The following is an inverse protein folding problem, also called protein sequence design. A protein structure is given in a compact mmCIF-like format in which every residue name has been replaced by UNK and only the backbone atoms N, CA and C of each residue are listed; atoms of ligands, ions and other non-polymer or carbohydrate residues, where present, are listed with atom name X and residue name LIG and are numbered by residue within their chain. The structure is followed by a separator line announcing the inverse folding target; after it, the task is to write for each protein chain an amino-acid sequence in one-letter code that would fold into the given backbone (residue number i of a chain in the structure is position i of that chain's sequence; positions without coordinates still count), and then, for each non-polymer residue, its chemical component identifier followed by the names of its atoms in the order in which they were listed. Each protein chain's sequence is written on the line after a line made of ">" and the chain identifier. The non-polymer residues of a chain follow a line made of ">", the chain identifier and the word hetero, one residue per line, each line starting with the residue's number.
data_IF_347103161786
#
_entry.id   IF_347103161786
#
_cell.length_a   1.000
_cell.length_b   1.000
_cell.length_c   1.000
_cell.angle_alpha   90.00
_cell.angle_beta   90.00
_cell.angle_gamma   90.00
#
_symmetry.space_group_name_H-M   'P 1'
#
loop_
_entity.id
_entity.type
_entity.pdbx_description
1 polymer ?
#
# COMPACT_ATOMS: atom_id res chain seq x y z
N UNK A 1 -13.97 7.14 7.35
CA UNK A 1 -14.64 6.94 5.98
C UNK A 1 -14.81 5.36 6.07
N UNK A 2 -15.53 4.81 6.18
CA UNK A 2 -15.66 3.37 5.50
C UNK A 2 -15.95 3.48 4.57
N UNK A 3 -16.27 1.75 3.90
CA UNK A 3 -16.52 2.13 2.01
C UNK A 3 -17.59 2.11 1.48
N UNK A 4 -18.56 1.90 2.41
CA UNK A 4 -19.86 2.61 2.23
C UNK A 4 -20.21 3.99 1.72
N UNK A 5 -19.49 5.18 2.78
CA UNK A 5 -19.64 6.33 2.88
C UNK A 5 -18.63 6.70 1.58
N UNK A 6 -17.40 6.14 1.08
CA UNK A 6 -16.75 6.63 0.26
C UNK A 6 -17.27 5.92 -1.04
N UNK A 7 -17.88 5.42 -1.27
CA UNK A 7 -18.95 4.82 -2.30
C UNK A 7 -20.23 5.96 -2.59
N UNK A 8 -20.59 6.43 -1.66
CA UNK A 8 -21.67 7.67 -1.76
C UNK A 8 -21.37 8.97 -1.98
N UNK A 9 -20.06 9.52 -1.71
CA UNK A 9 -19.29 10.46 -1.67
C UNK A 9 -18.69 10.16 -3.02
N UNK A 10 -17.84 9.13 -3.92
CA UNK A 10 -17.84 8.60 -4.84
C UNK A 10 -18.21 7.85 -5.73
N UNK A 11 -19.14 8.02 -6.70
CA UNK A 11 -19.59 6.76 -7.47
C UNK A 11 -18.51 6.58 -8.30
N UNK A 12 -18.09 5.06 -8.74
CA UNK A 12 -17.77 4.43 -9.56
C UNK A 12 -17.65 5.08 -10.97
N UNK A 13 -18.83 5.34 -11.82
CA UNK A 13 -19.06 6.24 -12.70
C UNK A 13 -18.18 7.84 -13.18
N UNK A 14 -18.55 8.35 -11.83
CA UNK A 14 -17.80 9.72 -11.62
C UNK A 14 -16.12 9.81 -11.23
N UNK A 15 -16.11 8.59 -10.48
CA UNK A 15 -14.75 8.38 -10.22
C UNK A 15 -13.73 7.76 -11.10
N UNK A 16 -14.43 6.77 -11.78
CA UNK A 16 -13.69 6.32 -13.15
C UNK A 16 -12.76 6.77 -14.22
N UNK A 17 -13.49 7.55 -14.75
CA UNK A 17 -13.02 8.26 -15.30
C UNK A 17 -12.24 9.40 -14.63
N UNK A 18 -11.99 10.31 -13.99
CA UNK A 18 -11.21 11.10 -13.00
C UNK A 18 -10.26 10.73 -12.69
N UNK A 19 -10.02 9.47 -12.36
CA UNK A 19 -8.68 7.99 -11.63
C UNK A 19 -8.04 8.18 -13.36
N UNK A 20 -8.51 7.51 -13.88
CA UNK A 20 -7.51 7.59 -14.82
C UNK A 20 -7.07 8.72 -15.61
N UNK A 21 -8.33 9.74 -16.36
CA UNK A 21 -7.52 11.24 -16.12
C UNK A 21 -6.37 12.07 -15.62
N UNK A 22 -6.54 11.50 -14.12
CA UNK A 22 -5.25 12.09 -13.11
C UNK A 22 -4.30 11.03 -13.06
N UNK A 23 -4.25 9.55 -13.84
CA UNK A 23 -3.50 9.23 -13.42
C UNK A 23 -3.31 8.37 -12.69
N UNK A 24 -4.12 8.20 -11.89
CA UNK A 24 -4.57 7.51 -10.33
C UNK A 24 -3.60 7.84 -9.29
N UNK A 25 -3.45 8.94 -9.53
CA UNK A 25 -2.75 9.77 -8.54
C UNK A 25 -3.42 10.07 -6.99
N UNK A 26 -2.94 9.39 -5.59
CA UNK A 26 -3.73 9.49 -5.16
C UNK A 26 -4.20 11.03 -4.09
N UNK A 27 -2.80 12.03 -4.09
CA UNK A 27 -2.74 13.30 -3.74
C UNK A 27 -3.91 13.99 -4.54
N UNK A 28 -4.00 14.09 -6.21
CA UNK A 28 -4.57 14.86 -6.78
C UNK A 28 -6.15 14.21 -6.78
N UNK A 29 -6.61 12.60 -6.22
CA UNK A 29 -7.56 12.22 -6.43
C UNK A 29 -8.20 12.57 -4.90
N UNK A 30 -7.40 12.88 -4.02
CA UNK A 30 -7.74 12.86 -2.35
C UNK A 30 -8.38 14.56 -2.98
N UNK A 31 -8.03 15.51 -3.39
CA UNK A 31 -8.01 17.23 -3.57
C UNK A 31 -8.91 17.25 -4.23
N UNK A 32 -9.44 16.15 -5.41
CA UNK A 32 -10.66 16.88 -6.56
C UNK A 32 -11.77 16.02 -5.55
N UNK A 33 -11.65 14.89 -5.12
CA UNK A 33 -13.12 14.86 -4.59
C UNK A 33 -13.17 15.34 -2.97
N UNK A 34 -12.38 15.69 -2.10
CA UNK A 34 -12.64 16.53 -1.18
C UNK A 34 -12.42 15.70 0.00
N UNK A 35 -11.95 14.25 -0.22
CA UNK A 35 -11.96 13.41 0.66
C UNK A 35 -10.54 12.72 0.85
N UNK A 36 -10.20 11.77 2.21
CA UNK A 36 -9.34 11.57 2.37
C UNK A 36 -8.17 10.66 1.52
N UNK A 37 -7.10 10.30 1.54
CA UNK A 37 -6.17 9.31 0.64
C UNK A 37 -6.89 8.01 0.88
N UNK A 38 -7.54 7.56 1.93
CA UNK A 38 -7.54 6.49 2.49
C UNK A 38 -9.05 5.94 1.83
N UNK A 39 -10.00 7.00 1.39
CA UNK A 39 -11.06 6.71 0.88
C UNK A 39 -10.74 6.50 -0.75
N UNK A 40 -9.31 7.14 -1.37
CA UNK A 40 -9.00 7.23 -2.74
C UNK A 40 -9.18 5.36 -2.74
N UNK A 41 -8.11 5.18 -1.57
CA UNK A 41 -7.66 3.88 -1.60
C UNK A 41 -8.95 2.63 -2.52
N UNK A 42 -10.10 2.93 -1.10
CA UNK A 42 -11.05 2.21 -1.64
C UNK A 42 -11.74 2.41 -2.59
N UNK A 43 -11.71 3.46 -3.06
CA UNK A 43 -12.44 3.51 -4.25
C UNK A 43 -11.74 3.01 -5.73
N UNK A 44 -10.17 2.83 -5.31
CA UNK A 44 -9.16 2.50 -6.38
C UNK A 44 -9.33 1.04 -6.56
N UNK A 45 -9.38 0.31 -5.34
CA UNK A 45 -9.75 -1.01 -4.95
C UNK A 45 -10.71 -1.33 -5.77
N UNK A 46 -12.10 -0.92 -5.97
CA UNK A 46 -12.88 -0.91 -6.53
C UNK A 46 -13.34 -0.59 -8.06
N UNK A 47 -12.37 -0.39 -8.66
CA UNK A 47 -12.31 -0.68 -10.15
C UNK A 47 -11.98 -1.46 -10.70
N UNK A 48 -12.63 -2.11 -12.17
CA UNK A 48 -12.02 -2.92 -12.68
C UNK A 48 -12.63 -2.77 -14.33
N UNK A 49 -11.67 -3.18 -15.02
CA UNK A 49 -11.96 -3.23 -16.58
C UNK A 49 -10.44 -3.57 -16.89
N UNK A 50 -11.13 -3.55 -18.92
CA UNK A 50 -9.75 -3.66 -19.84
C UNK A 50 -8.43 -2.02 -19.57
N UNK A 51 -7.34 -2.16 -19.53
CA UNK A 51 -6.58 -1.10 -19.12
C UNK A 51 -6.89 -0.18 -17.90
N UNK A 52 -7.60 -0.70 -16.75
CA UNK A 52 -7.55 -0.22 -15.65
C UNK A 52 -6.04 -0.98 -14.62
N UNK A 53 -5.65 -0.79 -13.32
CA UNK A 53 -4.30 -1.29 -12.53
C UNK A 53 -5.36 -1.73 -11.81
N UNK A 54 -4.92 -2.70 -11.36
CA UNK A 54 -5.48 -4.00 -10.21
C UNK A 54 -4.55 -3.64 -9.04
N UNK A 55 -5.28 -2.74 -7.69
CA UNK A 55 -4.40 -2.32 -6.74
C UNK A 55 -4.49 -3.77 -5.62
N UNK A 56 -3.57 -4.15 -5.10
CA UNK A 56 -3.78 -4.91 -3.59
C UNK A 56 -3.80 -3.32 -2.46
N UNK A 57 -3.90 -3.74 -1.55
CA UNK A 57 -4.45 -3.51 -0.07
C UNK A 57 -3.98 -3.49 1.32
N UNK A 58 -3.04 -3.08 1.77
CA UNK A 58 -2.91 -3.29 3.15
C UNK A 58 -3.08 -2.01 4.24
N UNK A 59 -3.30 -2.15 5.49
CA UNK A 59 -3.16 -1.72 6.42
C UNK A 59 -2.32 -2.09 8.20
N UNK A 60 -2.03 -0.92 8.50
CA UNK A 60 -1.04 -1.60 9.45
C UNK A 60 -1.63 -0.90 10.41
N UNK A 61 -1.57 -1.30 11.80
CA UNK A 61 -1.41 -0.25 13.17
C UNK A 61 -0.25 0.15 13.19
N UNK A 62 -0.19 1.17 14.37
CA UNK A 62 1.37 1.25 14.86
C UNK A 62 2.51 0.09 15.53
N UNK A 63 1.57 -0.75 15.65
CA UNK A 63 2.39 -1.79 15.98
C UNK A 63 2.90 -3.01 15.00
N UNK A 64 2.78 -2.39 13.47
CA UNK A 64 2.96 -3.13 12.42
C UNK A 64 2.22 -4.11 12.14
N UNK A 65 0.79 -4.87 12.71
CA UNK A 65 -0.27 -5.50 12.84
C UNK A 65 -1.10 -5.37 11.74
N UNK A 66 -1.27 -6.30 10.99
CA UNK A 66 -2.39 -5.87 9.43
C UNK A 66 -3.62 -6.13 9.91
N UNK A 67 -4.04 -5.21 10.23
CA UNK A 67 -5.80 -5.17 10.17
C UNK A 67 -6.90 -5.25 9.11
N UNK A 68 -6.34 -4.91 7.91
CA UNK A 68 -6.76 -4.99 6.77
C UNK A 68 -6.20 -5.46 5.54
N UNK A 69 -6.72 -5.80 4.87
CA UNK A 69 -5.59 -6.87 3.18
C UNK A 69 -7.11 -7.12 2.20
N UNK A 70 -6.41 -6.79 1.10
CA UNK A 70 -6.47 -7.13 -0.18
C UNK A 70 -5.82 -7.56 -1.37
N UNK A 71 -6.22 -9.00 -1.49
CA UNK A 71 -4.86 -9.59 -2.42
C UNK A 71 -4.53 -8.21 -3.90
N UNK A 72 -2.83 -9.19 -4.11
CA UNK A 72 -2.93 -8.66 -5.50
C UNK A 72 -2.41 -10.25 -6.35
N UNK A 73 -2.51 -10.07 -7.31
CA UNK A 73 -1.60 -11.98 -7.61
C UNK A 73 -0.81 -11.48 -8.12
N UNK A 74 -0.28 -13.10 -7.68
CA UNK A 74 1.62 -12.75 -7.52
C UNK A 74 2.07 -12.66 -5.81
N UNK A 75 1.23 -11.41 -5.24
CA UNK A 75 2.12 -10.82 -3.96
C UNK A 75 1.48 -11.98 -3.15
N UNK A 76 2.44 -12.47 -2.77
CA UNK A 76 2.28 -13.40 -1.24
C UNK A 76 2.41 -12.63 -0.14
N UNK A 77 1.10 -12.62 0.74
CA UNK A 77 1.23 -11.93 1.77
C UNK A 77 1.23 -13.09 3.26
N UNK A 78 1.86 -12.39 4.14
CA UNK A 78 1.33 -13.16 5.27
C UNK A 78 0.47 -13.07 6.09
N UNK A 79 -0.42 -14.43 6.45
CA UNK A 79 -1.62 -14.70 7.04
C UNK A 79 -1.37 -14.26 8.87
N UNK A 80 -0.35 -14.39 9.25
CA UNK A 80 -0.42 -14.40 10.78
C UNK A 80 0.58 -14.20 11.42
N UNK A 81 1.16 -13.58 10.99
CA UNK A 81 2.78 -12.45 11.32
C UNK A 81 3.06 -11.29 10.35
N UNK A 82 3.43 -9.94 10.72
CA UNK A 82 4.53 -8.92 10.05
C UNK A 82 4.55 -9.58 9.18
N UNK A 83 4.48 -8.14 7.99
CA UNK A 83 4.98 -8.37 7.18
C UNK A 83 6.91 -7.84 7.14
N UNK A 84 7.17 -8.37 5.99
CA UNK A 84 8.90 -8.25 5.99
C UNK A 84 8.73 -6.40 6.42
N UNK A 85 9.66 -6.39 7.38
CA UNK A 85 10.41 -5.03 8.00
C UNK A 85 11.02 -3.83 6.70
N UNK A 86 10.94 -4.48 5.37
CA UNK A 86 11.33 -3.36 4.70
C UNK A 86 10.48 -3.18 3.85
N UNK A 87 9.32 -3.34 4.28
CA UNK A 87 8.85 -2.50 3.07
C UNK A 87 8.30 -1.06 3.99
N UNK A 88 8.27 -0.55 2.65
CA UNK A 88 7.66 0.85 2.52
C UNK A 88 6.70 1.26 3.58
N UNK A 89 5.52 0.46 3.76
CA UNK A 89 4.69 0.64 4.77
C UNK A 89 4.72 0.85 5.91
N UNK A 90 6.00 0.13 6.72
CA UNK A 90 6.20 0.45 8.04
C UNK A 90 7.65 2.00 8.11
N UNK A 91 8.40 2.43 6.76
CA UNK A 91 8.97 3.88 6.75
C UNK A 91 7.76 4.65 6.71
N UNK A 92 6.93 4.35 6.34
CA UNK A 92 5.68 5.42 5.64
C UNK A 92 5.23 6.16 7.53
N UNK A 93 4.96 5.18 8.14
CA UNK A 93 5.24 6.07 9.80
C UNK A 93 6.33 7.19 10.15
N UNK A 94 7.39 7.24 10.11
CA UNK A 94 8.40 7.94 10.64
C UNK A 94 8.33 9.28 9.17
N UNK A 95 7.07 9.04 8.48
CA UNK A 95 7.32 10.56 7.26
C UNK A 95 5.06 10.77 7.42
N UNK A 96 4.96 10.57 8.48
CA UNK A 96 3.06 10.93 8.21
C UNK A 96 2.58 12.05 7.44
N UNK A 97 1.49 11.67 6.60
CA UNK A 97 1.12 12.17 5.77
C UNK A 97 1.44 12.61 4.25
N UNK A 98 3.10 12.17 4.17
CA UNK A 98 3.70 12.03 3.03
C UNK A 98 3.37 10.26 2.44
N UNK A 99 2.92 10.60 0.90
CA UNK A 99 2.92 9.36 0.20
C UNK A 99 4.29 9.16 -0.29
N UNK A 100 4.69 7.36 0.18
CA UNK A 100 6.01 6.86 -0.29
C UNK A 100 6.04 6.03 -1.13
N UNK A 101 6.71 5.65 -2.18
CA UNK A 101 6.91 4.67 -3.19
C UNK A 101 7.85 3.61 -2.98
N UNK A 102 7.76 3.03 -3.46
CA UNK A 102 8.93 1.46 -2.70
C UNK A 102 8.77 0.37 -4.54
N UNK A 103 9.87 0.08 -5.13
CA UNK A 103 9.96 -0.75 -6.23
C UNK A 103 10.73 -1.71 -5.16
N UNK A 104 9.81 -2.99 -5.35
CA UNK A 104 10.33 -4.08 -4.30
C UNK A 104 10.18 -5.43 -5.49
N UNK A 105 11.22 -6.21 -5.08
CA UNK A 105 11.57 -7.69 -6.01
C UNK A 105 11.42 -8.61 -4.75
N UNK A 106 10.66 -9.60 -5.00
CA UNK A 106 10.27 -10.99 -4.05
C UNK A 106 11.20 -11.81 -4.57
N UNK A 107 10.92 -13.12 -3.42
CA UNK A 107 12.26 -14.11 -3.90
C UNK A 107 11.87 -15.00 -4.84
N UNK A 108 10.92 -14.47 -5.67
CA UNK A 108 10.24 -15.65 -6.62
C UNK A 108 10.33 -14.86 -7.96
N UNK A 109 10.98 -13.91 -7.79
CA UNK A 109 11.34 -12.52 -9.31
C UNK A 109 10.13 -11.89 -9.30
N UNK A 110 8.79 -12.11 -8.51
CA UNK A 110 7.88 -10.87 -8.87
C UNK A 110 8.36 -9.51 -8.34
N UNK A 111 7.74 -8.57 -9.32
CA UNK A 111 8.00 -7.08 -9.02
C UNK A 111 6.98 -6.57 -8.72
N UNK A 112 7.30 -5.67 -7.59
CA UNK A 112 5.65 -4.80 -7.33
C UNK A 112 6.01 -3.08 -6.61
N UNK A 113 5.41 -2.36 -7.53
CA UNK A 113 5.51 -1.00 -6.90
C UNK A 113 4.32 -0.47 -5.51
N UNK A 114 5.31 -0.07 -4.16
CA UNK A 114 4.15 0.02 -2.89
C UNK A 114 3.89 1.44 -3.14
N UNK A 115 3.04 2.09 -2.39
CA UNK A 115 2.66 3.30 -2.21
C UNK A 115 2.36 3.34 -0.62
N UNK A 116 2.64 3.79 0.21
CA UNK A 116 2.53 4.39 1.54
C UNK A 116 2.17 5.17 1.96
N UNK A 117 1.20 5.35 2.79
CA UNK A 117 0.68 6.40 3.39
C UNK A 117 0.18 6.22 5.22
N UNK A 118 1.09 7.07 5.85
CA UNK A 118 0.94 7.35 7.31
C UNK A 118 0.02 8.14 7.46
N UNK A 119 -1.38 8.09 8.60
CA UNK A 119 -2.14 9.33 8.48
C UNK A 119 -2.23 8.71 10.28
N UNK A 120 -2.96 9.99 10.83
CA UNK A 120 -2.99 10.43 12.34
C UNK A 120 -4.66 9.61 12.60
N UNK A 121 -4.69 9.24 13.86
CA UNK A 121 -6.25 8.71 13.98
C UNK A 121 -6.04 9.33 15.29
N UNK A 122 -7.09 9.58 15.88
CA UNK A 122 -7.92 10.25 17.30
C UNK A 122 -7.22 11.53 17.21
N UNK A 123 -7.89 12.13 18.52
CA UNK A 123 -7.91 13.74 18.93
C UNK A 123 -6.40 13.58 19.01
N UNK A 124 -5.69 14.62 19.00
CA UNK A 124 -4.09 15.08 19.31
C UNK A 124 -4.31 15.80 21.14
N UNK A 125 -3.43 15.39 22.04
CA UNK A 125 -3.46 16.12 22.83
C UNK A 125 -2.42 16.13 24.35
N UNK A 126 -2.09 16.57 24.92
CA UNK A 126 -1.36 16.69 26.53
C UNK A 126 -2.13 15.49 26.87
N UNK A 127 -1.11 13.91 27.27
CA UNK A 127 -1.84 12.97 27.91
C UNK A 127 -2.50 11.60 27.05
N UNK A 128 -2.53 12.56 25.78
CA UNK A 128 -3.22 11.48 24.65
C UNK A 128 -2.44 10.93 23.51
N UNK A 129 -2.02 9.93 23.23
CA UNK A 129 -0.72 9.12 22.45
C UNK A 129 -1.58 8.93 21.04
N UNK A 130 -0.81 9.34 20.38
CA UNK A 130 -1.07 9.72 18.76
C UNK A 130 -0.75 8.15 18.06
N UNK A 131 -2.38 7.66 18.07
CA UNK A 131 -2.22 6.53 17.05
C UNK A 131 -1.96 7.23 15.75
N UNK A 132 -0.97 5.87 14.49
CA UNK A 132 -1.31 6.12 13.34
C UNK A 132 -1.58 4.83 12.40
N UNK A 133 -2.72 4.86 11.66
CA UNK A 133 -2.71 3.68 10.46
C UNK A 133 -2.01 4.03 9.64
N UNK A 134 -1.29 2.99 9.45
CA UNK A 134 -0.65 3.27 7.43
C UNK A 134 -1.31 2.69 6.61
N UNK A 135 -1.60 3.14 5.32
CA UNK A 135 -2.40 2.32 3.68
C UNK A 135 -1.29 2.36 3.34
N UNK A 136 -1.03 1.15 2.09
CA UNK A 136 -0.60 1.08 1.32
C UNK A 136 -1.49 -0.15 0.15
N UNK A 137 -1.20 0.69 -0.97
CA UNK A 137 -1.68 0.12 -2.23
C UNK A 137 -0.40 -0.56 -2.76
N UNK A 138 -0.88 -1.62 -3.47
CA UNK A 138 0.06 -2.74 -4.09
C UNK A 138 -0.03 -2.50 -5.30
N UNK A 139 0.95 -2.44 -6.57
CA UNK A 139 0.70 -2.56 -7.88
C UNK A 139 1.85 -3.73 -8.39
N UNK A 140 1.41 -4.35 -9.69
CA UNK A 140 2.18 -5.02 -10.26
C UNK A 140 2.86 -4.09 -11.22
N UNK A 141 4.60 -4.71 -11.18
CA UNK A 141 5.10 -2.95 -11.90
C UNK A 141 4.72 -2.99 -13.49
N UNK A 142 4.26 -3.94 -14.29
CA UNK A 142 3.27 -3.74 -14.78
C UNK A 142 1.87 -2.99 -15.24
N UNK A 143 0.94 -3.27 -13.75
CA UNK A 143 -0.18 -2.00 -14.12
C UNK A 143 0.47 -0.70 -13.29
N UNK A 144 1.71 -0.72 -12.39
CA UNK A 144 1.78 1.06 -12.36
C UNK A 144 2.72 1.83 -13.49
N UNK A 145 3.35 0.99 -14.44
CA UNK A 145 3.33 1.11 -15.79
C UNK A 145 1.99 2.52 -16.22
N UNK A 146 0.81 1.97 -15.77
CA UNK A 146 -0.34 2.53 -16.11
C UNK A 146 -0.92 3.95 -15.10
N UNK A 147 -0.01 4.24 -14.33
CA UNK A 147 -0.15 5.22 -13.36
C UNK A 147 1.19 6.43 -12.98
N UNK A 148 0.75 7.60 -12.28
CA UNK A 148 1.82 8.63 -12.16
C UNK A 148 3.26 8.22 -11.53
N UNK A 149 2.90 6.89 -10.63
CA UNK A 149 3.70 6.07 -10.47
C UNK A 149 4.65 5.11 -10.88
N UNK A 150 4.65 5.03 -12.28
CA UNK A 150 5.40 4.35 -12.80
C UNK A 150 7.12 4.39 -12.48
N UNK A 151 7.60 3.26 -12.22
CA UNK A 151 9.11 3.38 -11.77
C UNK A 151 9.80 3.74 -12.88
N UNK A 152 10.89 4.79 -12.83
CA UNK A 152 11.97 5.12 -13.73
C UNK A 152 12.47 3.54 -13.67
N UNK A 153 13.26 3.32 -15.24
CA UNK A 153 13.67 2.61 -15.75
C UNK A 153 15.02 2.29 -14.60
N UNK A 154 16.06 3.31 -14.14
CA UNK A 154 17.00 3.12 -13.37
C UNK A 154 16.92 3.51 -11.95
N UNK A 155 15.16 2.99 -11.44
CA UNK A 155 15.10 3.77 -10.02
C UNK A 155 15.56 2.20 -9.68
N UNK A 156 16.26 2.66 -8.20
CA UNK A 156 16.31 1.32 -7.35
C UNK A 156 15.57 0.48 -7.11
N UNK A 157 15.56 -1.14 -7.14
CA UNK A 157 14.98 -2.30 -6.59
C UNK A 157 14.94 -2.62 -5.25
N UNK A 158 15.15 -2.78 -4.60
CA UNK A 158 14.53 -3.14 -2.90
C UNK A 158 14.29 -4.75 -2.80
N UNK A 159 15.22 -5.55 -2.49
CA UNK A 159 15.22 -6.80 -2.35
C UNK A 159 14.42 -6.97 -1.05
N UNK A 160 12.88 -7.46 -1.27
CA UNK A 160 12.22 -7.00 0.20
C UNK A 160 11.14 -9.18 -0.19
N UNK A 161 10.67 -9.53 1.22
CA UNK A 161 10.34 -10.63 0.91
C UNK A 161 8.52 -10.45 1.66
N UNK A 162 7.78 -11.74 1.35
CA UNK A 162 6.63 -11.38 2.33
C UNK A 162 6.54 -11.26 3.75
N UNK A 163 7.03 -12.36 4.49
CA UNK A 163 7.33 -12.13 5.43
C UNK A 163 8.46 -13.29 6.12
N UNK A 164 9.62 -12.56 7.48
CA UNK A 164 11.02 -13.56 7.68
C UNK A 164 10.41 -14.75 7.88
N UNK A 165 9.75 -15.23 8.40
CA UNK A 165 9.13 -16.68 8.71
C UNK A 165 8.85 -17.63 7.51
N UNK A 166 8.39 -16.65 6.15
CA UNK A 166 7.94 -17.19 4.90
C UNK A 166 9.15 -16.64 4.15
N UNK A 167 10.50 -15.97 4.08
CA UNK A 167 10.79 -15.59 3.12
C UNK A 167 12.30 -16.58 3.36
N UNK A 168 12.87 -16.88 2.13
CA UNK A 168 13.89 -17.98 2.00
C UNK A 168 15.13 -17.12 2.11
N UNK A 169 15.51 -15.89 1.83
CA UNK A 169 16.88 -15.13 1.94
C UNK A 169 17.14 -15.49 3.55
N UNK A 170 17.89 -16.19 4.02
CA UNK A 170 18.49 -16.82 4.82
C UNK A 170 19.08 -15.40 5.45
N UNK A 171 20.50 -15.07 4.62
CA UNK A 171 21.00 -14.01 4.69
C UNK A 171 20.92 -12.34 4.61
N UNK A 172 19.75 -12.33 5.37
CA UNK A 172 19.17 -11.01 5.47
C UNK A 172 19.48 -10.51 6.86
N UNK A 173 20.01 -9.08 7.18
CA UNK A 173 20.31 -8.67 8.23
C UNK A 173 19.17 -7.92 8.24
N UNK A 174 18.12 -7.53 7.95
CA UNK A 174 16.95 -7.39 8.54
C UNK A 174 15.76 -8.17 8.90
N UNK A 175 16.33 -9.67 9.19
CA UNK A 175 15.67 -10.80 9.39
C UNK A 175 15.47 -10.83 11.29
N UNK A 176 13.94 -10.73 11.51
CA UNK A 176 14.13 -11.41 13.06
C UNK A 176 13.16 -11.96 13.42
N UNK A 177 12.76 -13.12 12.68
CA UNK A 177 11.72 -14.60 12.96
C UNK A 177 13.11 -15.16 12.18
N UNK A 178 13.57 -16.41 12.79
CA UNK A 178 13.45 -17.84 11.29
C UNK A 178 12.89 -18.44 10.69
N UNK A 179 12.94 -18.70 9.46
CA UNK A 179 11.85 -19.30 8.72
C UNK A 179 10.83 -20.64 9.40
N UNK A 180 10.35 -20.75 8.81
CA UNK A 180 9.43 -21.69 9.22
C UNK A 180 10.30 -22.71 8.31
N UNK A 181 10.51 -24.20 9.02
CA UNK A 181 10.92 -24.90 8.78
C UNK A 181 9.95 -25.51 7.71
N UNK A 182 10.34 -26.11 6.43
CA UNK A 182 9.58 -26.87 5.22
C UNK A 182 9.65 -27.80 5.36
#
# INVERSE_FOLDING_TARGET
>A
LDYAEAALLAPLQAFAPRAAGLGYDLEALAAEFGFGAEAVCRRLLALAGEGVPRFGYFRVNAAGTLIERRGLAGLTMPRYTAACPLWVLYRAQQAPETVLRQRAIFPNGERFVFLARARRTGPAGFGRPRHYLTDMLALSEADARLTVYAPDPGAPVEEVGPACRLCPRLACAHRVDDPIAG
#
